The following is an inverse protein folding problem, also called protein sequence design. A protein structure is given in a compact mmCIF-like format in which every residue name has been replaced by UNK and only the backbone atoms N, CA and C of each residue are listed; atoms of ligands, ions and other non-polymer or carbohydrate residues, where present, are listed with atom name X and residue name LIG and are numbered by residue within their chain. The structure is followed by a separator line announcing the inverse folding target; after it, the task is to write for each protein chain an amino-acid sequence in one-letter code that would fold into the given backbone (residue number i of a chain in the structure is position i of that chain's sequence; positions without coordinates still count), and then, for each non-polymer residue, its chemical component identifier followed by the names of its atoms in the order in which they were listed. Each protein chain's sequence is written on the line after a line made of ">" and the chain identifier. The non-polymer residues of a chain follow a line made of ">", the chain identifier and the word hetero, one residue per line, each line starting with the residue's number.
data_IF_975886245482
#
_entry.id   IF_975886245482
#
_cell.length_a   1.000
_cell.length_b   1.000
_cell.length_c   1.000
_cell.angle_alpha   90.00
_cell.angle_beta   90.00
_cell.angle_gamma   90.00
#
_symmetry.space_group_name_H-M   'P 1'
#
loop_
_entity.id
_entity.type
_entity.pdbx_description
1 polymer ?
#
# COMPACT_ATOMS: atom_id res chain seq x y z
N UNK A 1 -5.00 -24.15 -54.10
CA UNK A 1 -5.82 -24.49 -53.19
C UNK A 1 -5.54 -22.99 -52.32
N UNK A 2 -6.94 -22.26 -51.95
CA UNK A 2 -6.99 -20.98 -51.73
C UNK A 2 -6.72 -20.67 -49.63
N UNK A 3 -6.28 -19.55 -50.07
CA UNK A 3 -6.30 -18.67 -48.24
C UNK A 3 -7.83 -18.63 -47.96
N UNK A 4 -7.63 -19.31 -46.65
CA UNK A 4 -8.49 -19.38 -45.62
C UNK A 4 -8.75 -18.05 -44.93
N UNK A 5 -9.35 -17.23 -44.36
CA UNK A 5 -9.23 -15.50 -44.19
C UNK A 5 -9.58 -16.09 -42.43
N UNK A 6 -8.64 -15.47 -41.65
CA UNK A 6 -8.82 -15.15 -40.08
C UNK A 6 -10.13 -14.64 -39.83
N UNK A 7 -10.91 -14.94 -39.16
CA UNK A 7 -12.12 -15.34 -38.37
C UNK A 7 -11.76 -14.65 -37.51
N UNK A 8 -11.59 -13.75 -36.59
CA UNK A 8 -11.47 -13.28 -35.34
C UNK A 8 -12.60 -12.65 -35.25
N UNK A 9 -13.48 -13.70 -34.25
CA UNK A 9 -14.67 -13.60 -33.83
C UNK A 9 -14.05 -12.97 -32.22
N UNK A 10 -14.13 -11.55 -32.60
CA UNK A 10 -13.98 -10.71 -31.26
C UNK A 10 -15.97 -10.68 -30.71
N UNK A 11 -16.08 -11.16 -30.24
CA UNK A 11 -17.15 -11.15 -29.26
C UNK A 11 -17.23 -10.01 -28.86
N UNK A 12 -17.98 -8.56 -28.80
CA UNK A 12 -17.64 -7.43 -27.96
C UNK A 12 -18.16 -7.53 -26.70
N UNK A 13 -16.86 -8.19 -26.17
CA UNK A 13 -16.95 -8.25 -24.25
C UNK A 13 -18.04 -6.94 -23.99
N UNK A 14 -19.12 -7.19 -24.26
CA UNK A 14 -19.86 -6.21 -23.27
C UNK A 14 -19.45 -5.72 -22.08
N UNK A 15 -18.21 -5.03 -22.57
CA UNK A 15 -17.64 -4.58 -20.54
C UNK A 15 -18.01 -3.35 -19.78
N UNK A 16 -19.42 -4.02 -19.08
CA UNK A 16 -19.70 -3.67 -17.70
C UNK A 16 -19.77 -4.16 -16.40
N UNK A 17 -17.90 -4.06 -16.21
CA UNK A 17 -17.69 -4.52 -15.15
C UNK A 17 -17.10 -3.32 -14.36
N UNK A 18 -17.81 -2.79 -13.31
CA UNK A 18 -17.33 -2.14 -12.50
C UNK A 18 -17.80 -0.50 -12.24
N UNK A 19 -18.80 -0.13 -12.48
CA UNK A 19 -18.88 1.38 -12.25
C UNK A 19 -18.79 1.64 -11.03
N UNK A 20 -18.57 2.88 -11.15
CA UNK A 20 -18.20 3.84 -9.46
C UNK A 20 -17.52 3.30 -8.36
N UNK A 21 -16.69 2.03 -8.22
CA UNK A 21 -16.11 1.57 -7.50
C UNK A 21 -14.91 2.78 -6.96
N UNK A 22 -15.32 3.81 -6.64
CA UNK A 22 -14.09 4.44 -5.72
C UNK A 22 -13.80 2.99 -4.27
N UNK A 23 -13.46 2.14 -4.93
CA UNK A 23 -12.96 1.11 -4.14
C UNK A 23 -11.36 1.33 -4.12
N UNK A 24 -11.36 1.80 -2.67
CA UNK A 24 -9.76 1.84 -1.83
C UNK A 24 -8.45 1.43 -2.66
N UNK A 25 -8.25 1.53 -3.97
CA UNK A 25 -6.92 0.88 -4.57
C UNK A 25 -6.77 -0.21 -3.58
N UNK A 26 -7.07 -1.64 -3.97
CA UNK A 26 -6.62 -2.79 -2.92
C UNK A 26 -5.41 -1.97 -2.09
N UNK A 27 -5.65 -2.10 -0.90
CA UNK A 27 -4.32 -1.20 -0.31
C UNK A 27 -3.38 -1.50 -0.23
N UNK A 28 -2.20 -1.16 -0.84
CA UNK A 28 -1.07 -1.78 -0.94
C UNK A 28 -0.53 -2.06 0.32
N UNK A 29 0.08 -3.68 0.74
CA UNK A 29 0.55 -3.63 2.84
C UNK A 29 1.89 -2.91 2.25
N UNK A 30 1.43 -1.79 3.45
CA UNK A 30 2.85 -1.10 3.99
C UNK A 30 3.82 -2.15 4.38
N UNK A 31 4.81 -2.11 4.04
CA UNK A 31 6.09 -2.33 3.86
C UNK A 31 7.36 -1.86 4.72
N UNK A 32 8.51 -2.65 5.04
CA UNK A 32 9.56 -2.46 5.36
C UNK A 32 10.37 -1.03 4.84
N UNK A 33 10.31 -1.26 3.08
CA UNK A 33 10.37 -0.74 2.36
C UNK A 33 10.10 0.68 2.28
N UNK A 34 8.81 0.75 2.29
CA UNK A 34 7.99 2.00 2.32
C UNK A 34 8.50 2.68 3.72
N UNK A 35 8.15 2.00 5.14
CA UNK A 35 8.48 2.72 6.30
C UNK A 35 9.69 3.56 5.85
N UNK A 36 11.18 2.49 4.97
CA UNK A 36 12.65 3.53 4.83
C UNK A 36 12.20 4.63 3.76
N UNK A 37 11.21 4.47 2.94
CA UNK A 37 11.20 5.23 1.91
C UNK A 37 10.39 6.69 2.42
N UNK A 38 9.71 6.52 3.40
CA UNK A 38 9.49 7.56 4.12
C UNK A 38 10.35 8.43 5.05
N UNK A 39 11.34 7.18 5.72
CA UNK A 39 12.41 8.06 6.63
C UNK A 39 13.50 8.65 5.45
N UNK A 40 13.62 8.19 4.22
CA UNK A 40 14.54 8.75 3.61
C UNK A 40 14.21 10.07 2.91
N UNK A 41 13.30 10.66 2.64
CA UNK A 41 12.57 11.08 2.15
C UNK A 41 12.76 13.13 2.19
N UNK A 42 13.51 13.50 1.18
CA UNK A 42 13.56 14.77 1.25
C UNK A 42 12.49 15.74 1.85
N UNK A 43 10.84 15.03 2.13
CA UNK A 43 9.84 15.91 2.42
C UNK A 43 10.71 16.48 4.13
N UNK A 44 9.46 17.38 4.48
CA UNK A 44 9.84 18.05 6.03
C UNK A 44 10.24 16.89 7.29
N UNK A 45 10.46 16.98 8.40
CA UNK A 45 10.68 16.27 9.43
C UNK A 45 9.20 16.40 9.40
N UNK A 46 8.37 17.06 10.03
CA UNK A 46 7.13 16.99 10.14
C UNK A 46 5.92 16.13 9.35
N UNK A 47 6.04 16.29 7.91
CA UNK A 47 5.61 15.89 7.06
C UNK A 47 5.78 14.16 6.80
N UNK A 48 6.82 13.90 7.25
CA UNK A 48 7.27 12.30 7.38
C UNK A 48 6.98 12.23 9.08
N UNK A 49 6.63 12.31 9.85
CA UNK A 49 6.34 12.13 10.88
C UNK A 49 4.77 12.33 10.90
N UNK A 50 4.33 13.39 10.38
CA UNK A 50 2.69 12.99 10.03
C UNK A 50 2.38 11.45 9.38
N UNK A 51 3.00 11.33 8.01
CA UNK A 51 3.19 10.34 7.23
C UNK A 51 3.35 8.68 7.83
N UNK A 52 3.93 8.60 8.72
CA UNK A 52 4.88 8.01 9.59
C UNK A 52 3.39 7.09 10.56
N UNK A 53 3.09 8.34 11.43
CA UNK A 53 1.69 7.79 11.71
C UNK A 53 0.29 7.58 11.39
N UNK A 54 -0.03 8.23 10.44
CA UNK A 54 -0.87 7.35 9.09
C UNK A 54 -0.65 5.76 9.20
N UNK A 55 0.73 5.34 8.45
CA UNK A 55 1.16 3.82 8.60
C UNK A 55 0.92 3.06 9.99
N UNK A 56 1.24 3.78 10.59
CA UNK A 56 0.95 3.24 12.05
C UNK A 56 -0.18 2.88 12.49
N UNK A 57 -1.36 4.14 11.92
CA UNK A 57 -3.08 3.74 12.46
C UNK A 57 -3.27 2.65 11.64
N UNK A 58 -2.97 2.85 9.96
CA UNK A 58 -3.25 1.96 9.51
C UNK A 58 -2.68 -0.04 9.91
N UNK A 59 -1.17 0.30 10.11
CA UNK A 59 -0.66 -1.50 10.33
C UNK A 59 -1.35 -1.75 12.18
N UNK A 60 -2.05 -0.95 12.84
CA UNK A 60 -2.79 -1.01 14.01
C UNK A 60 -4.12 -1.43 14.24
N UNK A 61 -5.02 -0.95 12.62
CA UNK A 61 -6.47 -1.28 12.34
C UNK A 61 -6.48 -2.58 11.76
N UNK A 62 -4.72 -2.87 10.90
CA UNK A 62 -4.51 -4.65 10.54
C UNK A 62 -4.38 -5.14 11.94
N UNK A 63 -3.60 -4.89 12.22
CA UNK A 63 -3.20 -5.73 13.77
C UNK A 63 -4.21 -6.31 14.81
N UNK A 64 -5.35 -5.98 14.87
CA UNK A 64 -6.54 -5.91 15.22
C UNK A 64 -7.28 -7.88 14.77
N UNK A 65 -6.71 -7.78 13.47
CA UNK A 65 -7.45 -8.77 12.64
C UNK A 65 -5.84 -10.10 12.72
N UNK A 66 -4.95 -9.47 13.18
CA UNK A 66 -3.77 -10.50 12.77
C UNK A 66 -3.33 -11.09 14.43
N UNK A 67 -4.25 -12.80 14.40
CA UNK A 67 -3.59 -13.52 15.83
C UNK A 67 -2.18 -13.79 15.68
N UNK A 68 -0.95 -13.56 15.08
CA UNK A 68 0.24 -14.08 14.67
C UNK A 68 0.71 -13.37 15.44
N UNK A 69 0.48 -12.17 15.34
CA UNK A 69 1.56 -11.00 15.47
C UNK A 69 2.65 -10.50 14.31
N UNK A 70 2.21 -11.02 13.31
CA UNK A 70 2.61 -11.06 12.10
C UNK A 70 3.09 -9.52 11.77
N UNK A 71 2.25 -8.46 11.81
CA UNK A 71 2.36 -6.99 12.01
C UNK A 71 3.17 -6.10 13.17
N UNK A 72 3.45 -6.37 14.12
CA UNK A 72 3.99 -6.16 15.22
C UNK A 72 5.76 -5.58 14.52
N UNK A 73 6.78 -6.75 14.16
CA UNK A 73 8.14 -5.82 13.70
C UNK A 73 7.57 -4.75 12.43
N UNK A 74 6.66 -4.60 11.80
CA UNK A 74 6.48 -3.32 10.98
C UNK A 74 6.09 -2.47 11.91
N UNK A 75 4.82 -2.69 13.42
CA UNK A 75 5.19 -1.23 13.94
C UNK A 75 6.48 -0.79 14.55
N UNK A 76 6.93 -2.10 15.08
CA UNK A 76 8.33 -1.51 15.65
C UNK A 76 8.94 -0.55 15.02
N UNK A 77 9.29 -0.66 13.40
CA UNK A 77 9.92 -0.19 12.44
C UNK A 77 9.38 1.26 12.16
N UNK A 78 8.04 1.23 11.97
CA UNK A 78 7.60 2.73 12.12
C UNK A 78 7.71 3.51 13.53
N UNK A 79 7.53 2.76 14.81
CA UNK A 79 7.88 3.88 15.77
C UNK A 79 9.31 3.92 16.10
N UNK A 80 10.44 3.09 15.46
CA UNK A 80 11.77 2.96 15.38
C UNK A 80 12.17 4.13 14.65
N UNK A 81 11.90 4.89 13.28
CA UNK A 81 11.92 5.85 12.34
C UNK A 81 11.20 7.02 12.27
N UNK A 82 9.89 6.93 13.44
CA UNK A 82 9.07 7.94 14.06
C UNK A 82 10.72 8.74 15.23
N UNK A 83 11.13 7.76 16.15
CA UNK A 83 12.20 8.41 16.92
C UNK A 83 13.10 8.48 16.56
N UNK A 84 13.83 8.34 15.74
CA UNK A 84 14.90 8.65 15.15
C UNK A 84 14.57 10.09 14.20
N UNK A 85 13.29 10.45 13.87
CA UNK A 85 12.81 11.85 13.27
C UNK A 85 12.68 12.78 14.60
N UNK A 86 12.23 12.37 15.71
CA UNK A 86 11.83 13.09 16.64
C UNK A 86 13.59 13.55 17.60
N UNK A 87 14.06 13.09 17.57
CA UNK A 87 15.31 12.70 18.04
C UNK A 87 15.54 12.30 19.82
N UNK A 88 14.63 11.43 19.49
CA UNK A 88 14.15 10.59 20.76
C UNK A 88 15.35 9.13 20.60
N UNK A 89 16.32 8.87 20.12
CA UNK A 89 16.99 8.19 19.70
C UNK A 89 18.22 7.81 20.59
#
# INVERSE_FOLDING_TARGET
>A
MPVLKNSSMIDPVDVQVGGDADLDGIAQTTTADDIEAVLMSPAPVAERIETLNAMRTELQARSHADRGGEMDPLLDEVEAAIARLSGEA
#
